data_IF_475195844134
#
_entry.id   IF_475195844134
#
_cell.length_a   1.000
_cell.length_b   1.000
_cell.length_c   1.000
_cell.angle_alpha   90.00
_cell.angle_beta   90.00
_cell.angle_gamma   90.00
#
_symmetry.space_group_name_H-M   'P 1'
#
loop_
_entity.id
_entity.type
_entity.pdbx_description
1 polymer ?
#
# COMPACT_ATOMS: atom_id res chain seq x y z
N UNK A 1 -6.30 -13.10 12.90
CA UNK A 1 -6.38 -12.64 10.83
C UNK A 1 -5.26 -11.61 10.64
N UNK A 2 -4.12 -11.74 10.51
CA UNK A 2 -3.53 -11.05 9.80
C UNK A 2 -4.25 -9.82 8.58
N UNK A 3 -4.24 -8.82 8.40
CA UNK A 3 -4.34 -7.87 7.49
C UNK A 3 -3.07 -7.81 6.43
N UNK A 4 -3.33 -7.86 5.14
CA UNK A 4 -2.19 -7.45 4.43
C UNK A 4 -1.74 -5.63 4.38
N UNK A 5 -0.66 -5.42 3.75
CA UNK A 5 -1.05 -4.13 3.64
C UNK A 5 -2.27 -3.82 2.66
N UNK A 6 -2.47 -4.44 1.67
CA UNK A 6 -3.45 -3.80 0.51
C UNK A 6 -4.77 -3.78 1.15
N UNK A 7 -4.87 -4.67 2.39
CA UNK A 7 -6.36 -4.55 3.04
C UNK A 7 -6.59 -2.93 3.62
N UNK A 8 -5.20 -2.94 4.38
CA UNK A 8 -5.34 -2.35 5.39
C UNK A 8 -5.18 -0.89 4.44
N UNK A 9 -4.63 -0.64 3.10
CA UNK A 9 -4.69 0.59 2.27
C UNK A 9 -6.06 0.83 1.66
N UNK A 10 -6.92 -0.37 1.66
CA UNK A 10 -7.92 -0.58 1.02
C UNK A 10 -9.46 0.28 1.84
N UNK A 11 -8.95 -0.17 3.38
CA UNK A 11 -9.67 -0.03 4.53
C UNK A 11 -9.71 1.15 4.82
N UNK A 12 -8.42 2.15 4.75
CA UNK A 12 -8.25 3.29 5.07
C UNK A 12 -8.83 4.40 4.07
N UNK A 13 -8.65 3.69 2.41
CA UNK A 13 -8.95 4.58 1.84
C UNK A 13 -10.70 4.88 1.97
N UNK A 14 -10.88 3.82 2.24
CA UNK A 14 -12.62 3.31 2.32
C UNK A 14 -12.93 4.67 3.43
N UNK A 15 -12.44 4.62 4.90
CA UNK A 15 -12.87 5.57 5.78
C UNK A 15 -12.70 6.67 6.16
N UNK A 16 -11.12 6.97 4.86
CA UNK A 16 -11.41 8.25 4.59
C UNK A 16 -12.10 8.68 3.41
N UNK A 17 -13.32 8.21 3.40
CA UNK A 17 -14.58 8.53 2.27
C UNK A 17 -13.87 8.60 0.57
N UNK A 18 -12.99 8.33 0.24
CA UNK A 18 -12.05 8.87 -1.23
C UNK A 18 -12.40 7.42 -1.79
N UNK A 19 -12.60 8.25 -3.54
CA UNK A 19 -12.51 7.15 -4.36
C UNK A 19 -11.19 7.10 -4.41
N UNK A 20 -10.82 5.47 -5.42
CA UNK A 20 -9.87 5.36 -5.98
C UNK A 20 -9.00 7.02 -6.70
N UNK A 21 -9.84 7.44 -7.38
CA UNK A 21 -9.37 8.93 -8.37
C UNK A 21 -8.95 9.90 -7.70
N UNK A 22 -9.67 10.02 -5.96
CA UNK A 22 -9.51 11.38 -5.61
C UNK A 22 -8.16 10.98 -4.41
N UNK A 23 -7.90 9.18 -4.21
CA UNK A 23 -6.67 8.99 -4.16
C UNK A 23 -5.73 9.38 -4.93
N UNK A 24 -5.62 8.95 -5.86
CA UNK A 24 -4.73 9.19 -7.03
C UNK A 24 -4.52 10.16 -7.19
N UNK A 25 -5.27 11.30 -7.48
CA UNK A 25 -4.94 12.55 -7.55
C UNK A 25 -4.39 13.03 -6.29
N UNK A 26 -4.52 13.03 -5.22
CA UNK A 26 -3.92 13.19 -3.94
C UNK A 26 -2.63 12.64 -3.94
N UNK A 27 -2.20 11.64 -4.10
CA UNK A 27 -0.81 10.73 -4.13
C UNK A 27 -0.21 11.15 -5.28
N UNK A 28 -0.54 11.79 -6.48
CA UNK A 28 -0.18 11.87 -8.03
C UNK A 28 0.47 10.56 -8.02
N UNK A 29 -0.59 9.40 -7.89
CA UNK A 29 0.33 8.22 -8.36
C UNK A 29 -1.24 7.99 -9.50
N UNK A 30 -1.03 6.90 -10.66
CA UNK A 30 -1.85 6.39 -11.06
C UNK A 30 -3.00 5.40 -10.09
N UNK A 31 -4.29 5.98 -10.42
CA UNK A 31 -5.62 4.86 -10.02
C UNK A 31 -4.99 3.45 -10.24
N UNK A 32 -4.85 2.56 -11.57
CA UNK A 32 -4.40 1.36 -11.72
C UNK A 32 -2.98 0.86 -10.15
N UNK A 33 -1.87 1.84 -9.94
CA UNK A 33 -1.46 1.21 -9.21
C UNK A 33 -1.81 1.44 -7.83
N UNK A 34 -2.67 1.92 -7.41
CA UNK A 34 -3.01 2.58 -6.49
C UNK A 34 -4.17 0.68 -5.79
N UNK A 35 -4.29 0.71 -6.85
CA UNK A 35 -5.59 -1.08 -7.10
C UNK A 35 -4.54 -1.95 -7.24
N UNK A 36 -3.97 -1.83 -7.78
CA UNK A 36 -2.90 -3.06 -7.61
C UNK A 36 -2.32 -3.42 -5.98
N UNK A 37 -1.81 -1.72 -5.50
CA UNK A 37 -1.37 -1.85 -4.10
C UNK A 37 -2.28 -2.61 -3.11
N UNK A 38 -3.77 -1.85 -3.10
CA UNK A 38 -5.37 -2.49 -2.81
C UNK A 38 -5.19 -4.40 -2.47
N UNK A 39 -5.01 -4.71 -3.77
CA UNK A 39 -4.78 -6.12 -4.04
C UNK A 39 -3.44 -6.47 -3.39
N UNK A 40 -2.88 -6.28 -2.57
CA UNK A 40 -1.73 -6.42 -2.68
C UNK A 40 -0.24 -6.77 -3.47
N UNK A 41 -0.54 -6.43 -4.93
CA UNK A 41 0.17 -6.26 -5.71
C UNK A 41 1.35 -5.18 -6.25
N UNK A 42 2.21 -5.55 -5.61
CA UNK A 42 3.09 -4.62 -5.47
C UNK A 42 4.34 -4.62 -6.57
N UNK A 43 4.34 -5.65 -7.49
CA UNK A 43 4.65 -5.71 -8.47
C UNK A 43 5.17 -4.55 -9.86
N UNK A 44 3.82 -3.73 -9.86
CA UNK A 44 3.91 -2.62 -10.49
C UNK A 44 4.74 -1.41 -9.97
N UNK A 45 5.17 -1.68 -9.41
CA UNK A 45 6.01 -0.72 -8.32
C UNK A 45 7.51 0.03 -8.82
N UNK A 46 7.75 -0.94 -9.84
CA UNK A 46 9.32 -0.75 -10.05
C UNK A 46 10.27 -1.44 -9.36
N UNK A 47 9.73 -2.48 -8.14
CA UNK A 47 10.62 -2.95 -6.93
C UNK A 47 10.12 -2.58 -5.48
N UNK A 48 10.85 -3.15 -4.78
CA UNK A 48 10.35 -2.35 -2.81
C UNK A 48 10.94 -1.47 -2.55
N UNK A 49 12.29 -1.00 -3.10
CA UNK A 49 12.47 0.42 -2.58
C UNK A 49 11.43 1.41 -3.15
N UNK A 50 10.86 1.49 -4.23
CA UNK A 50 9.32 2.01 -4.74
C UNK A 50 8.41 1.95 -4.65
N UNK A 51 8.12 0.33 -4.23
CA UNK A 51 6.58 0.63 -3.05
C UNK A 51 6.57 0.83 -1.77
N UNK A 52 7.50 0.71 -1.02
CA UNK A 52 7.94 1.98 0.02
C UNK A 52 7.97 3.10 0.30
N UNK A 53 8.33 3.69 -1.39
CA UNK A 53 8.26 5.17 -0.82
C UNK A 53 6.92 5.76 -1.38
N UNK A 54 6.30 4.50 -1.80
CA UNK A 54 4.36 4.75 -2.40
C UNK A 54 3.86 4.87 -1.08
N UNK A 55 4.08 3.88 -0.57
CA UNK A 55 3.34 3.68 0.67
C UNK A 55 3.61 5.00 1.90
N UNK A 56 4.94 5.08 2.23
CA UNK A 56 5.52 6.62 2.84
C UNK A 56 4.66 7.65 2.36
N UNK A 57 4.63 7.87 0.87
CA UNK A 57 3.43 9.08 0.66
C UNK A 57 2.25 8.60 0.68
N UNK A 58 1.26 7.96 0.68
CA UNK A 58 -0.16 7.49 0.75
C UNK A 58 -0.65 7.44 2.31
N UNK A 59 0.02 7.15 3.23
CA UNK A 59 0.20 6.83 4.67
C UNK A 59 -0.47 8.42 5.58
N UNK A 60 -0.34 9.44 5.07
CA UNK A 60 -0.59 10.50 5.48
C UNK A 60 -1.91 10.93 4.78
N UNK A 61 -2.13 10.94 3.56
CA UNK A 61 -3.20 11.08 2.61
C UNK A 61 -4.41 10.23 3.42
N UNK A 62 -3.93 9.23 4.30
CA UNK A 62 -4.75 7.83 4.47
C UNK A 62 -5.12 8.14 6.31
N UNK A 63 -4.39 8.41 6.52
CA UNK A 63 -4.63 9.03 8.20
C UNK A 63 -3.69 8.17 8.82
N UNK A 64 -2.56 7.05 8.12
CA UNK A 64 -1.69 5.92 8.34
C UNK A 64 -0.51 6.41 8.78
N UNK A 65 0.26 5.59 9.88
CA UNK A 65 1.31 6.26 10.15
C UNK A 65 2.81 5.47 8.71
N UNK A 66 3.32 6.06 8.39
CA UNK A 66 3.74 5.96 7.40
C UNK A 66 5.18 4.99 7.55
N UNK A 67 5.74 5.08 9.07
CA UNK A 67 7.01 3.94 9.27
C UNK A 67 6.18 2.68 9.70
N UNK A 68 5.16 2.23 10.34
CA UNK A 68 4.17 1.21 10.73
C UNK A 68 3.70 0.29 9.32
N UNK A 69 3.30 1.42 8.70
CA UNK A 69 2.82 0.78 7.22
C UNK A 69 3.78 0.09 6.28
N UNK A 70 5.36 0.76 6.42
CA UNK A 70 6.50 0.14 5.61
C UNK A 70 7.12 -0.80 6.51
N UNK A 71 6.73 -0.88 7.66
CA UNK A 71 7.64 -1.91 8.51
C UNK A 71 6.58 -3.15 8.05
N UNK A 72 5.00 -3.21 8.22
CA UNK A 72 4.04 -4.28 7.89
C UNK A 72 4.54 -4.80 6.50
N UNK A 73 5.01 -4.20 5.38
CA UNK A 73 5.16 -4.22 4.19
C UNK A 73 6.72 -4.57 4.37
N UNK A 74 7.15 -4.97 5.19
CA UNK A 74 8.54 -5.36 4.51
C UNK A 74 8.13 -6.64 5.22
N UNK A 75 7.58 -6.97 6.26
CA UNK A 75 7.41 -8.11 7.33
C UNK A 75 6.71 -8.82 6.03
N UNK A 76 5.49 -8.10 5.39
CA UNK A 76 4.78 -9.10 4.68
C UNK A 76 5.46 -9.99 3.47
N UNK A 77 6.52 -9.34 2.80
CA UNK A 77 7.62 -9.32 1.65
C UNK A 77 8.42 -10.61 2.44
N UNK A 78 8.96 -10.08 3.37
CA UNK A 78 9.93 -11.47 4.10
C UNK A 78 9.09 -12.37 4.37
N UNK A 79 8.39 -12.41 4.64
CA UNK A 79 7.16 -13.63 4.84
C UNK A 79 6.60 -14.23 3.82
N UNK A 80 6.58 -13.49 2.75
CA UNK A 80 6.03 -14.32 0.98
C UNK A 80 7.64 -14.70 0.35
N UNK A 81 8.81 -14.28 1.08
CA UNK A 81 9.87 -14.89 0.56
C UNK A 81 9.94 -15.89 1.07
N UNK A 82 9.87 -16.36 2.86
CA UNK A 82 10.02 -17.46 3.37
C UNK A 82 9.29 -19.15 2.61
N UNK A 83 8.29 -18.72 2.20
CA UNK A 83 7.06 -19.52 1.58
C UNK A 83 7.51 -20.48 0.22
N UNK A 84 8.81 -19.84 -0.68
CA UNK A 84 8.92 -20.24 -1.66
C UNK A 84 10.35 -20.99 -1.69
N UNK A 85 10.56 -21.56 -0.99
CA UNK A 85 11.58 -22.88 -0.90
C UNK A 85 10.48 -24.31 -1.09
#
# INVERSE_FOLDING_TARGET
>A
MLMSVGTTLSQARIAAGMTLEELANASKLRASILLAMEGGDFSHCGGLVYARGQLRALAPILRLDPDELVAEFTDEVAQGLHGRG
#
